data_IF_840055482726
#
_entry.id   IF_840055482726
#
_cell.length_a   1.000
_cell.length_b   1.000
_cell.length_c   1.000
_cell.angle_alpha   90.00
_cell.angle_beta   90.00
_cell.angle_gamma   90.00
#
_symmetry.space_group_name_H-M   'P 1'
#
loop_
_entity.id
_entity.type
_entity.pdbx_description
1 polymer ?
#
# COMPACT_ATOMS: atom_id res chain seq x y z
N UNK A 1 2.54 7.38 18.78
CA UNK A 1 2.75 6.40 17.84
C UNK A 1 2.09 7.24 16.80
N UNK A 2 2.87 7.00 15.40
CA UNK A 2 1.76 7.61 14.24
C UNK A 2 1.68 6.66 13.56
N UNK A 3 0.19 6.38 13.02
CA UNK A 3 -0.24 5.91 12.08
C UNK A 3 -0.57 6.31 10.67
N UNK A 4 -0.83 5.51 9.59
CA UNK A 4 -1.08 5.87 8.44
C UNK A 4 -1.93 4.84 7.49
N UNK A 5 -3.04 5.44 6.83
CA UNK A 5 -4.01 5.16 6.70
C UNK A 5 -3.31 3.81 5.20
N UNK A 6 -3.11 3.09 4.72
CA UNK A 6 -3.20 2.19 3.55
C UNK A 6 -4.29 2.07 3.02
N UNK A 7 -4.54 2.75 1.73
CA UNK A 7 -5.79 2.04 0.97
C UNK A 7 -4.79 0.63 -0.36
N UNK A 8 -6.22 0.29 -0.14
CA UNK A 8 -5.53 -0.53 -1.64
C UNK A 8 -6.66 -1.01 -2.19
N UNK A 9 -6.55 -1.81 -3.70
CA UNK A 9 -7.27 -2.83 -4.18
C UNK A 9 -6.79 -3.90 -4.71
N UNK A 10 -7.96 -4.96 -4.57
CA UNK A 10 -7.57 -6.52 -4.64
C UNK A 10 -8.30 -6.90 -5.64
N UNK A 11 -6.74 -6.88 -6.83
CA UNK A 11 -7.45 -7.63 -8.05
C UNK A 11 -7.55 -6.33 -9.25
N UNK A 12 -7.57 -5.05 -8.41
CA UNK A 12 -7.74 -3.44 -9.26
C UNK A 12 -9.23 -3.54 -9.35
N UNK A 13 -10.51 -4.68 -8.84
CA UNK A 13 -11.73 -4.42 -8.88
C UNK A 13 -12.60 -4.63 -7.59
N UNK A 14 -13.00 -3.25 -7.30
CA UNK A 14 -14.51 -3.30 -6.77
C UNK A 14 -13.96 -1.74 -6.09
N UNK A 15 -14.48 -2.01 -4.59
CA UNK A 15 -14.63 -0.56 -3.60
C UNK A 15 -12.87 -0.87 -3.15
N UNK A 16 -12.03 0.21 -2.95
CA UNK A 16 -10.93 0.42 -1.76
C UNK A 16 -11.20 -0.05 -0.66
N UNK A 17 -10.28 -1.31 0.03
CA UNK A 17 -9.59 -1.47 1.31
C UNK A 17 -8.98 -0.38 1.94
N UNK A 18 -9.51 0.16 2.86
CA UNK A 18 -9.00 1.37 3.63
C UNK A 18 -8.69 0.64 5.17
N UNK A 19 -7.41 0.48 5.63
CA UNK A 19 -6.46 0.18 7.13
C UNK A 19 -5.92 0.87 7.37
N UNK A 20 -5.81 1.60 9.09
CA UNK A 20 -4.83 2.49 9.63
C UNK A 20 -4.11 1.70 10.37
N UNK A 21 -2.54 1.55 9.73
CA UNK A 21 -1.50 0.82 10.85
C UNK A 21 -0.09 1.76 10.82
N UNK A 22 0.80 1.34 11.92
CA UNK A 22 1.89 1.90 11.95
C UNK A 22 2.55 2.27 10.51
N UNK A 23 3.29 3.38 10.50
CA UNK A 23 4.16 3.81 9.36
C UNK A 23 5.13 2.12 8.62
N UNK A 24 5.53 1.60 9.67
CA UNK A 24 6.17 0.57 9.02
C UNK A 24 5.82 -0.69 8.34
N UNK A 25 4.64 -0.76 9.00
CA UNK A 25 3.43 -1.72 8.66
C UNK A 25 2.86 -1.55 7.04
N UNK A 26 2.76 0.15 7.27
CA UNK A 26 1.67 0.31 5.66
C UNK A 26 3.02 0.50 4.59
N UNK A 27 4.68 0.63 4.88
CA UNK A 27 4.92 0.78 3.93
C UNK A 27 5.58 -1.14 3.49
N UNK A 28 5.52 -1.97 4.48
CA UNK A 28 5.75 -3.41 4.06
C UNK A 28 4.51 -4.13 3.37
N UNK A 29 3.67 -3.47 3.42
CA UNK A 29 2.25 -3.89 2.99
C UNK A 29 1.85 -3.38 1.94
N UNK A 30 1.97 -2.17 1.48
CA UNK A 30 2.43 -1.15 0.53
C UNK A 30 3.27 -2.16 -0.86
N UNK A 31 4.47 -2.42 -0.09
CA UNK A 31 5.55 -3.17 -1.09
C UNK A 31 4.65 -4.83 -1.73
N UNK A 32 4.19 -5.41 -0.45
CA UNK A 32 4.05 -6.72 -0.87
C UNK A 32 2.62 -6.63 -2.21
N UNK A 33 1.50 -5.99 -1.65
CA UNK A 33 0.31 -5.45 -2.35
C UNK A 33 0.71 -4.77 -3.58
N UNK A 34 1.28 -4.04 -3.73
CA UNK A 34 2.15 -3.85 -4.83
C UNK A 34 2.49 -4.96 -5.88
N UNK A 35 3.76 -5.55 -5.31
CA UNK A 35 4.24 -7.06 -5.94
C UNK A 35 3.02 -7.83 -6.28
N UNK A 36 1.86 -7.63 -5.80
CA UNK A 36 0.65 -8.33 -5.96
C UNK A 36 0.04 -8.11 -7.55
N UNK A 37 0.23 -7.08 -7.88
CA UNK A 37 0.29 -5.86 -9.16
C UNK A 37 -1.11 -4.75 -8.76
N UNK A 38 -1.91 -4.99 -7.19
CA UNK A 38 -2.62 -4.48 -6.87
C UNK A 38 -2.33 -2.88 -6.66
N UNK A 39 -3.76 -1.76 -6.77
CA UNK A 39 -3.43 -0.19 -6.87
C UNK A 39 -3.75 -0.32 -5.42
N UNK A 40 -2.42 0.75 -5.23
CA UNK A 40 -1.96 0.91 -3.62
C UNK A 40 -2.05 2.65 -3.27
N UNK A 41 -2.21 2.96 -2.07
CA UNK A 41 -1.86 4.10 -1.92
C UNK A 41 -1.70 4.40 -0.09
N UNK A 42 -0.83 5.23 0.10
CA UNK A 42 -0.85 5.69 1.53
C UNK A 42 -0.83 7.06 1.77
N UNK A 43 -2.19 7.37 3.13
CA UNK A 43 -2.79 8.57 2.97
C UNK A 43 -2.85 9.23 1.92
N UNK A 44 -3.12 8.75 0.64
CA UNK A 44 -4.10 9.38 -0.57
C UNK A 44 -3.34 9.38 -1.67
N UNK A 45 -1.80 9.06 -0.89
CA UNK A 45 -0.53 9.41 -1.94
C UNK A 45 -0.34 8.01 -2.69
N UNK A 46 -0.57 7.61 -3.82
CA UNK A 46 0.10 6.66 -5.24
C UNK A 46 1.48 6.23 -4.68
N UNK A 47 1.62 5.20 -4.81
CA UNK A 47 3.09 4.62 -4.30
C UNK A 47 3.76 4.37 -5.75
N UNK A 48 4.71 5.09 -6.03
CA UNK A 48 5.23 4.68 -7.37
C UNK A 48 6.18 3.34 -7.47
N UNK A 49 5.63 2.22 -7.99
CA UNK A 49 6.24 0.65 -8.61
C UNK A 49 7.82 0.56 -7.92
N UNK A 50 8.72 2.27 -8.00
CA UNK A 50 9.77 2.03 -8.11
C UNK A 50 10.64 1.49 -7.33
N UNK A 51 9.72 2.00 -5.80
CA UNK A 51 10.44 1.61 -4.70
C UNK A 51 10.11 0.70 -4.09
N UNK A 52 8.90 0.07 -4.36
CA UNK A 52 8.55 -1.74 -3.95
C UNK A 52 9.84 -2.95 -4.01
N UNK A 53 10.65 -2.31 -5.12
CA UNK A 53 11.66 -3.29 -6.09
C UNK A 53 12.74 -2.82 -5.21
N UNK A 54 12.97 -1.65 -4.15
CA UNK A 54 14.21 -2.05 -3.26
C UNK A 54 14.51 -2.48 -1.91
N UNK A 55 13.74 -3.14 -1.91
CA UNK A 55 13.12 -3.67 -0.57
C UNK A 55 13.79 -5.59 -0.77
N UNK A 56 14.01 -6.08 -2.11
CA UNK A 56 14.13 -7.52 -2.11
C UNK A 56 15.92 -7.86 -1.88
#
# INVERSE_FOLDING_TARGET
MKTQELAYKPYGIGSWTHVTVSKDVAEALASEYSNYGWEVKIDGNAIDTKLALKAA
#
